data_IF_017039052444
#
_entry.id   IF_017039052444
#
_cell.length_a   1.000
_cell.length_b   1.000
_cell.length_c   1.000
_cell.angle_alpha   90.00
_cell.angle_beta   90.00
_cell.angle_gamma   90.00
#
_symmetry.space_group_name_H-M   'P 1'
#
loop_
_entity.id
_entity.type
_entity.pdbx_description
1 polymer ?
#
# COMPACT_ATOMS: atom_id res chain seq x y z
N UNK A 1 -22.59 -18.85 29.74
CA UNK A 1 -23.30 -18.40 28.66
C UNK A 1 -24.50 -17.77 28.48
N UNK A 2 -25.62 -17.93 29.44
CA UNK A 2 -26.65 -17.11 28.64
C UNK A 2 -26.78 -15.91 29.55
N UNK A 3 -25.91 -15.33 30.67
CA UNK A 3 -25.76 -13.61 30.71
C UNK A 3 -24.84 -13.15 29.82
N UNK A 4 -23.99 -13.33 29.24
CA UNK A 4 -23.22 -13.67 27.71
C UNK A 4 -24.04 -13.07 26.76
N UNK A 5 -25.04 -14.06 26.06
CA UNK A 5 -26.05 -13.71 25.29
C UNK A 5 -26.89 -12.82 25.44
N UNK A 6 -27.35 -12.78 26.55
CA UNK A 6 -28.54 -11.57 27.12
C UNK A 6 -27.17 -10.27 26.85
N UNK A 7 -26.60 -10.30 27.49
CA UNK A 7 -25.84 -8.37 27.24
C UNK A 7 -25.21 -8.33 25.96
N UNK A 8 -24.39 -9.44 24.70
CA UNK A 8 -24.78 -9.33 23.34
C UNK A 8 -25.58 -8.95 22.67
N UNK A 9 -27.07 -9.22 22.74
CA UNK A 9 -28.18 -8.80 22.51
C UNK A 9 -28.54 -7.43 22.72
N UNK A 10 -28.71 -6.98 24.48
CA UNK A 10 -28.47 -5.60 24.95
C UNK A 10 -28.05 -4.74 24.12
N UNK A 11 -26.36 -4.86 23.89
CA UNK A 11 -25.41 -3.84 23.06
C UNK A 11 -25.31 -4.21 21.54
N UNK A 12 -26.96 -5.06 21.20
CA UNK A 12 -27.39 -4.89 19.82
C UNK A 12 -26.06 -5.71 18.82
N UNK A 13 -25.40 -6.81 19.23
CA UNK A 13 -24.08 -7.32 18.95
C UNK A 13 -24.74 -8.87 18.14
N UNK A 14 -25.65 -9.29 18.86
CA UNK A 14 -27.09 -10.42 18.25
C UNK A 14 -28.02 -9.82 18.02
N UNK A 15 -29.06 -10.80 16.81
CA UNK A 15 -30.58 -10.53 16.39
C UNK A 15 -30.48 -11.60 16.54
N UNK A 16 -32.17 -11.99 16.83
CA UNK A 16 -32.96 -13.11 16.24
C UNK A 16 -33.32 -13.12 15.24
N UNK A 17 -33.07 -13.86 14.60
CA UNK A 17 -34.03 -14.06 13.07
C UNK A 17 -34.58 -15.24 12.74
N UNK A 18 -35.72 -15.93 12.73
CA UNK A 18 -36.52 -17.25 12.22
C UNK A 18 -36.57 -17.73 13.26
N UNK A 19 -35.94 -16.98 15.22
CA UNK A 19 -35.72 -17.89 16.33
C UNK A 19 -34.21 -18.78 16.28
N UNK A 20 -33.34 -17.84 15.56
CA UNK A 20 -32.24 -18.57 15.37
C UNK A 20 -31.34 -17.14 15.95
N UNK A 21 -30.16 -17.10 16.77
CA UNK A 21 -29.39 -16.04 16.72
C UNK A 21 -28.18 -16.04 16.06
N UNK A 22 -28.37 -14.42 15.13
CA UNK A 22 -27.06 -14.01 14.98
C UNK A 22 -26.24 -12.89 14.90
N UNK A 23 -25.21 -12.77 14.46
CA UNK A 23 -24.31 -11.96 14.74
C UNK A 23 -24.51 -10.38 14.08
N UNK A 24 -24.32 -9.73 14.66
CA UNK A 24 -24.51 -8.27 13.53
C UNK A 24 -23.35 -7.54 13.40
N UNK A 25 -23.06 -7.59 12.15
CA UNK A 25 -21.54 -6.43 12.15
C UNK A 25 -21.83 -5.15 11.71
N UNK A 26 -21.64 -4.49 11.83
CA UNK A 26 -21.54 -3.14 11.88
C UNK A 26 -20.61 -2.55 10.35
N UNK A 27 -21.24 -2.12 9.79
CA UNK A 27 -20.38 -1.75 8.16
C UNK A 27 -19.56 0.00 8.49
N UNK A 28 -18.36 -0.27 7.95
CA UNK A 28 -17.73 0.90 8.10
C UNK A 28 -17.47 1.45 6.95
N UNK A 29 -17.91 2.29 6.25
CA UNK A 29 -17.23 2.20 4.98
C UNK A 29 -15.40 3.36 4.85
N UNK A 30 -14.78 2.63 4.20
CA UNK A 30 -13.68 3.35 4.14
C UNK A 30 -12.66 3.83 2.85
N UNK A 31 -12.25 4.87 3.06
CA UNK A 31 -11.61 4.98 1.80
C UNK A 31 -10.32 6.00 2.14
N UNK A 32 -9.93 5.89 0.87
CA UNK A 32 -8.37 6.04 0.63
C UNK A 32 -7.95 7.45 -0.48
N UNK A 33 -7.77 8.72 -0.52
CA UNK A 33 -7.03 9.72 -1.12
C UNK A 33 -5.58 10.04 -1.52
N UNK A 34 -4.64 9.44 -2.14
CA UNK A 34 -3.42 9.64 -2.32
C UNK A 34 -2.91 10.52 -2.49
N UNK A 35 -2.12 11.32 -1.66
CA UNK A 35 -1.67 12.55 -1.96
C UNK A 35 0.08 12.45 -2.93
N UNK A 36 0.56 11.86 -2.11
CA UNK A 36 1.97 11.46 -2.52
C UNK A 36 2.57 9.90 -2.26
N UNK A 37 3.63 9.70 -3.17
CA UNK A 37 4.32 8.55 -3.19
C UNK A 37 5.88 8.97 -3.18
N UNK A 38 6.63 8.64 -2.33
CA UNK A 38 7.88 9.36 -2.07
C UNK A 38 9.27 8.29 -2.04
N UNK A 39 10.32 8.22 -1.71
CA UNK A 39 11.32 7.43 -1.90
C UNK A 39 11.26 6.07 -1.68
N UNK A 40 11.35 5.55 -2.92
CA UNK A 40 11.14 4.28 -3.24
C UNK A 40 12.48 3.13 -3.48
N UNK A 41 12.25 2.71 -2.10
CA UNK A 41 13.71 2.15 -1.80
C UNK A 41 13.38 0.51 -1.98
N UNK A 42 14.23 0.36 -3.38
CA UNK A 42 14.05 -0.98 -4.05
C UNK A 42 15.33 -2.34 -2.71
N UNK A 43 16.59 -1.88 -2.39
CA UNK A 43 16.84 -2.35 -1.30
C UNK A 43 16.68 -2.88 -0.22
N UNK A 44 15.32 -2.02 0.44
CA UNK A 44 14.82 -2.40 1.63
C UNK A 44 13.22 -2.84 1.35
N UNK A 45 12.67 -2.56 -0.43
CA UNK A 45 11.63 -2.31 -0.76
C UNK A 45 10.36 -2.35 -0.33
N UNK A 46 10.83 -1.17 0.41
CA UNK A 46 10.47 -0.31 1.26
C UNK A 46 9.62 1.41 0.37
N UNK A 47 8.58 2.28 0.26
CA UNK A 47 8.28 3.28 -0.34
C UNK A 47 7.32 4.11 1.14
N UNK A 48 7.81 5.27 0.61
CA UNK A 48 6.94 6.47 1.63
C UNK A 48 5.30 6.80 0.79
N UNK A 49 4.49 6.71 1.72
CA UNK A 49 2.78 7.48 1.30
C UNK A 49 2.63 8.74 2.37
N UNK A 50 1.98 9.37 1.31
CA UNK A 50 1.29 10.39 2.43
C UNK A 50 -0.58 10.61 1.42
N UNK A 51 -1.18 10.14 2.06
CA UNK A 51 -2.83 10.47 1.55
C UNK A 51 -3.60 10.44 2.93
N UNK A 52 -4.90 10.78 2.54
CA UNK A 52 -6.13 10.92 3.17
C UNK A 52 -6.68 9.70 3.36
N UNK A 53 -7.31 8.99 5.16
CA UNK A 53 -7.80 8.35 4.91
C UNK A 53 -8.91 8.55 5.97
N UNK A 54 -10.56 7.51 5.70
CA UNK A 54 -11.43 7.96 6.27
C UNK A 54 -12.69 6.53 6.27
N UNK A 55 -13.52 7.31 7.43
CA UNK A 55 -14.43 6.31 8.11
C UNK A 55 -15.51 7.00 7.78
N UNK A 56 -16.38 6.45 7.39
CA UNK A 56 -18.14 7.02 7.51
C UNK A 56 -18.64 6.14 8.05
N UNK A 57 -19.43 6.03 8.85
CA UNK A 57 -20.53 4.85 9.59
C UNK A 57 -21.84 5.33 9.99
N UNK A 58 -22.34 4.69 11.18
CA UNK A 58 -23.63 5.13 11.78
C UNK A 58 -23.10 4.25 13.36
N UNK A 59 -23.05 5.38 13.92
CA UNK A 59 -22.55 5.14 15.56
C UNK A 59 -23.61 4.15 16.50
N UNK A 60 -22.59 3.34 17.08
CA UNK A 60 -23.55 2.05 17.63
C UNK A 60 -23.47 2.62 19.27
N UNK A 61 -24.50 3.65 19.42
CA UNK A 61 -24.24 3.92 21.14
C UNK A 61 -24.93 2.82 22.07
N UNK A 62 -24.99 1.82 21.62
CA UNK A 62 -25.44 1.02 22.79
C UNK A 62 -24.17 0.01 23.12
N UNK A 63 -23.07 0.15 22.10
CA UNK A 63 -22.04 -0.40 22.62
C UNK A 63 -21.05 0.56 22.25
N UNK A 64 -20.02 0.62 23.48
CA UNK A 64 -18.93 1.36 23.98
C UNK A 64 -17.10 0.89 23.00
N UNK A 65 -17.52 -0.43 22.63
CA UNK A 65 -16.57 -0.95 22.52
C UNK A 65 -16.26 -0.54 20.66
N UNK A 66 -17.41 -0.22 20.31
CA UNK A 66 -17.48 -0.11 18.86
C UNK A 66 -16.50 1.47 18.47
N UNK A 67 -15.52 0.87 17.82
CA UNK A 67 -14.86 1.77 17.71
C UNK A 67 -14.05 1.48 15.93
N UNK A 68 -15.02 2.38 15.62
CA UNK A 68 -14.34 1.48 13.61
C UNK A 68 -13.18 2.71 13.42
N UNK A 69 -12.55 3.46 13.85
CA UNK A 69 -11.20 4.36 13.61
C UNK A 69 -10.29 3.95 14.13
N UNK A 70 -10.32 2.29 14.81
CA UNK A 70 -9.40 2.14 15.47
C UNK A 70 -8.74 0.89 14.88
N UNK A 71 -7.59 1.33 13.99
CA UNK A 71 -7.34 0.93 13.23
C UNK A 71 -5.89 0.31 12.58
N UNK A 72 -4.87 0.06 12.42
CA UNK A 72 -3.96 -0.59 12.02
C UNK A 72 -3.43 -0.97 10.81
N UNK A 73 -2.24 -0.66 10.48
CA UNK A 73 -1.59 -0.58 8.78
C UNK A 73 -1.00 -1.95 9.30
N UNK A 74 -0.76 -3.11 8.24
CA UNK A 74 -0.09 -4.38 8.79
C UNK A 74 1.30 -4.24 8.15
N UNK A 75 1.40 -3.71 7.04
CA UNK A 75 2.76 -3.68 6.41
C UNK A 75 3.70 -2.20 6.76
N UNK A 76 2.90 -1.17 7.70
CA UNK A 76 4.08 -0.24 7.93
C UNK A 76 5.23 -0.77 8.61
N UNK A 77 6.50 0.06 8.08
CA UNK A 77 8.17 0.13 8.45
C UNK A 77 8.14 1.21 9.25
N UNK A 78 8.03 1.01 10.93
CA UNK A 78 8.26 2.29 11.53
C UNK A 78 7.46 3.01 12.46
N UNK A 79 7.17 3.99 12.80
CA UNK A 79 6.31 4.57 13.15
C UNK A 79 5.46 5.31 11.73
N UNK A 80 4.08 5.49 12.08
CA UNK A 80 3.39 6.07 10.69
C UNK A 80 3.06 7.14 11.38
N UNK A 81 2.80 8.36 11.26
CA UNK A 81 2.08 10.04 11.53
C UNK A 81 0.95 9.93 10.69
N UNK A 82 -0.36 9.89 11.86
CA UNK A 82 -1.60 10.05 11.65
C UNK A 82 -2.40 11.21 12.61
N UNK A 83 -2.74 12.01 11.53
CA UNK A 83 -3.05 13.51 12.12
C UNK A 83 -4.74 13.38 11.73
N UNK A 84 -5.37 13.49 12.88
CA UNK A 84 -7.04 13.92 12.81
C UNK A 84 -7.01 15.29 12.01
N UNK A 85 -8.17 15.12 10.77
CA UNK A 85 -8.21 16.17 10.02
C UNK A 85 -9.48 16.62 10.63
N UNK A 86 -10.79 15.80 10.16
CA UNK A 86 -12.31 15.83 10.41
C UNK A 86 -12.80 14.72 10.88
N UNK A 87 -13.54 15.65 12.32
CA UNK A 87 -14.80 14.88 12.69
C UNK A 87 -16.09 15.54 12.39
N UNK A 88 -17.15 14.76 11.83
CA UNK A 88 -18.17 15.19 11.91
C UNK A 88 -19.43 14.14 11.99
N UNK A 89 -20.89 14.87 11.98
CA UNK A 89 -21.90 13.64 12.21
C UNK A 89 -23.08 14.71 11.21
N UNK A 90 -23.17 14.24 10.59
CA UNK A 90 -23.75 14.44 8.99
C UNK A 90 -25.73 14.76 9.77
N UNK A 91 -26.08 15.12 9.06
CA UNK A 91 -27.75 15.18 9.23
C UNK A 91 -28.69 13.96 8.83
N UNK A 92 -28.06 12.75 8.56
CA UNK A 92 -28.80 11.44 8.73
C UNK A 92 -28.08 10.77 9.83
N UNK A 93 -27.22 11.44 10.56
CA UNK A 93 -26.68 10.35 11.69
C UNK A 93 -25.55 9.54 11.55
N UNK A 94 -24.78 9.97 10.42
CA UNK A 94 -24.10 8.98 9.95
C UNK A 94 -22.74 10.03 10.18
N UNK A 95 -21.62 9.89 11.16
CA UNK A 95 -20.57 10.07 11.60
C UNK A 95 -18.91 10.11 10.23
N UNK A 96 -18.46 10.72 9.66
CA UNK A 96 -17.54 10.76 9.32
C UNK A 96 -16.39 11.66 9.57
N UNK A 97 -15.44 10.42 9.94
CA UNK A 97 -13.69 10.56 10.39
C UNK A 97 -12.87 11.07 9.52
N UNK A 98 -11.60 11.66 9.21
CA UNK A 98 -11.10 11.82 8.35
C UNK A 98 -9.49 12.48 9.06
N UNK A 99 -8.58 11.44 8.54
CA UNK A 99 -7.28 11.58 9.03
C UNK A 99 -6.29 11.97 7.90
N UNK A 100 -5.32 12.44 7.89
CA UNK A 100 -3.94 12.34 7.21
C UNK A 100 -3.16 11.43 7.88
N UNK A 101 -2.51 11.17 6.73
CA UNK A 101 -1.85 9.30 7.42
C UNK A 101 -0.30 9.76 6.68
N UNK A 102 0.77 9.69 7.18
CA UNK A 102 2.18 10.14 6.42
C UNK A 102 2.84 8.35 7.14
N UNK A 103 3.59 7.90 5.97
CA UNK A 103 4.56 6.45 6.98
C UNK A 103 5.30 6.18 5.97
N UNK A 104 6.27 5.27 6.40
CA UNK A 104 6.63 3.87 5.51
C UNK A 104 6.10 2.79 5.27
N UNK A 105 6.05 2.06 4.21
CA UNK A 105 5.22 1.03 3.84
C UNK A 105 6.54 -0.38 3.33
N UNK A 106 5.98 -1.73 3.23
CA UNK A 106 7.05 -2.03 2.93
C UNK A 106 5.90 -3.71 2.15
N UNK A 107 6.24 -3.34 0.98
CA UNK A 107 5.80 -5.04 0.10
C UNK A 107 6.81 -5.78 -0.34
N UNK A 108 6.83 -6.82 -0.84
CA UNK A 108 7.94 -7.78 -1.35
C UNK A 108 7.82 -7.25 -2.51
N UNK A 109 9.32 -6.84 -3.13
CA UNK A 109 9.39 -6.33 -4.74
C UNK A 109 9.90 -7.30 -5.49
N UNK A 110 9.51 -7.72 -6.56
CA UNK A 110 10.02 -8.36 -7.43
C UNK A 110 10.97 -7.94 -8.65
N UNK A 111 12.11 -9.18 -8.97
CA UNK A 111 12.81 -8.31 -10.00
C UNK A 111 13.25 -9.38 -10.94
N UNK A 112 11.99 -10.49 -11.27
CA UNK A 112 12.35 -11.44 -12.43
C UNK A 112 12.06 -10.96 -13.60
N UNK A 113 11.87 -10.01 -14.14
CA UNK A 113 11.63 -9.29 -15.27
C UNK A 113 12.79 -7.47 -15.21
N UNK A 114 13.49 -7.53 -14.40
CA UNK A 114 14.40 -6.26 -14.98
C UNK A 114 15.09 -6.14 -15.73
N UNK A 115 14.77 -4.67 -16.22
CA UNK A 115 14.39 -3.69 -15.62
C UNK A 115 12.95 -3.70 -16.70
N UNK A 116 11.94 -4.43 -16.60
CA UNK A 116 10.97 -4.24 -17.05
C UNK A 116 9.72 -4.52 -16.08
N UNK A 117 10.38 -4.63 -14.61
CA UNK A 117 9.60 -5.08 -13.70
C UNK A 117 8.32 -4.30 -13.48
N UNK A 118 7.49 -5.03 -12.41
CA UNK A 118 6.53 -3.84 -12.35
C UNK A 118 6.10 -3.70 -10.51
N UNK A 119 6.26 -3.18 -9.71
CA UNK A 119 6.02 -2.71 -8.41
C UNK A 119 4.99 -2.61 -7.77
N UNK A 120 4.07 -3.55 -7.01
CA UNK A 120 2.75 -3.31 -6.21
C UNK A 120 2.94 -2.66 -5.21
N UNK A 121 3.02 -1.29 -4.86
CA UNK A 121 3.06 -0.19 -3.78
C UNK A 121 1.32 -0.76 -2.98
N UNK A 122 1.34 -0.98 -2.10
CA UNK A 122 0.14 -1.66 -1.13
C UNK A 122 0.14 -0.69 0.11
N UNK A 123 -1.14 -0.32 0.55
CA UNK A 123 -1.37 0.29 1.92
C UNK A 123 -2.56 -0.94 2.60
N UNK A 124 -2.34 -1.29 3.72
CA UNK A 124 -3.23 -2.44 3.87
C UNK A 124 -3.31 -2.15 5.68
N UNK A 125 -4.73 -1.75 6.07
CA UNK A 125 -5.28 -1.76 7.56
C UNK A 125 -6.27 -2.66 7.73
N UNK A 126 -6.12 -2.76 9.17
CA UNK A 126 -7.37 -3.23 9.38
C UNK A 126 -7.79 -2.78 10.86
N UNK A 127 -8.63 -3.29 11.32
CA UNK A 127 -9.53 -3.04 13.13
C UNK A 127 -8.27 -3.47 13.72
N UNK A 128 -8.24 -2.46 14.74
CA UNK A 128 -6.83 -2.91 15.68
C UNK A 128 -7.44 -4.59 16.54
N UNK A 129 -8.57 -4.70 17.05
CA UNK A 129 -8.98 -5.22 17.80
C UNK A 129 -10.41 -5.70 17.49
N UNK A 130 -11.39 -5.36 16.75
CA UNK A 130 -12.45 -5.99 16.29
C UNK A 130 -12.46 -6.75 14.99
N UNK A 131 -12.86 -7.76 15.47
CA UNK A 131 -13.10 -9.36 13.84
C UNK A 131 -14.16 -8.94 12.98
N UNK A 132 -14.37 -9.29 12.01
CA UNK A 132 -14.76 -9.82 10.63
C UNK A 132 -16.98 -9.68 11.24
N UNK A 133 -16.95 -10.59 12.13
CA UNK A 133 -18.23 -10.62 13.01
C UNK A 133 -18.34 -9.19 13.87
N UNK A 134 -17.79 -8.43 13.75
CA UNK A 134 -17.96 -7.08 14.85
C UNK A 134 -18.23 -5.56 14.03
N UNK A 135 -17.19 -5.43 12.96
CA UNK A 135 -16.46 -4.96 12.13
C UNK A 135 -16.43 -5.36 10.64
N UNK A 136 -17.06 -4.41 9.88
CA UNK A 136 -16.24 -4.71 8.43
C UNK A 136 -16.37 -3.53 7.67
N UNK A 137 -15.47 -4.00 7.23
CA UNK A 137 -14.96 -2.37 6.13
C UNK A 137 -15.66 -2.27 4.76
N UNK A 138 -15.80 -1.84 3.90
CA UNK A 138 -16.71 -1.64 3.17
C UNK A 138 -15.82 -0.69 2.21
N UNK A 139 -15.40 -0.36 0.94
CA UNK A 139 -14.67 0.37 0.12
C UNK A 139 -15.86 1.22 0.32
N UNK A 140 -15.63 2.72 0.05
CA UNK A 140 -16.43 4.34 -0.16
C UNK A 140 -16.20 4.45 -1.55
N UNK A 141 -16.72 3.35 -2.14
CA UNK A 141 -16.36 3.55 -3.91
C UNK A 141 -17.17 5.24 -4.11
N UNK A 142 -18.29 5.23 -3.50
CA UNK A 142 -19.29 6.84 -3.46
C UNK A 142 -17.98 8.34 -3.32
N UNK A 143 -17.67 7.87 -2.04
CA UNK A 143 -16.32 8.91 -1.05
C UNK A 143 -15.55 9.00 -2.15
N UNK A 144 -14.64 7.75 -2.43
CA UNK A 144 -13.52 8.16 -3.42
C UNK A 144 -13.73 8.34 -5.21
N UNK A 145 -14.89 8.39 -5.63
CA UNK A 145 -15.34 8.06 -6.81
C UNK A 145 -14.64 7.43 -7.47
N UNK A 146 -14.53 6.51 -7.61
CA UNK A 146 -13.94 5.56 -7.54
C UNK A 146 -15.38 3.91 -8.12
N UNK A 147 -15.07 4.43 -9.87
CA UNK A 147 -16.41 3.86 -10.74
C UNK A 147 -15.32 2.42 -11.26
N UNK A 148 -13.97 3.30 -11.68
CA UNK A 148 -13.19 2.29 -12.61
C UNK A 148 -11.14 2.08 -11.83
N UNK A 149 -10.44 1.21 -12.06
CA UNK A 149 -9.25 1.69 -12.11
C UNK A 149 -8.75 2.54 -12.74
N UNK A 150 -9.40 2.76 -13.82
CA UNK A 150 -8.61 3.65 -14.47
C UNK A 150 -9.07 5.41 -13.91
N UNK A 151 -10.23 5.22 -13.59
CA UNK A 151 -10.51 6.80 -12.86
C UNK A 151 -10.22 6.84 -11.90
N UNK A 152 -9.87 5.72 -10.78
CA UNK A 152 -8.64 6.39 -9.78
C UNK A 152 -7.70 6.60 -9.53
N UNK A 153 -7.26 5.87 -10.51
CA UNK A 153 -5.66 6.48 -11.35
C UNK A 153 -5.48 7.72 -11.59
N UNK A 154 -6.45 7.88 -12.55
CA UNK A 154 -6.49 9.39 -13.34
C UNK A 154 -6.44 10.27 -11.95
N UNK A 155 -7.47 10.10 -10.92
CA UNK A 155 -7.60 11.29 -10.05
C UNK A 155 -6.68 11.35 -8.96
N UNK A 156 -5.72 9.94 -8.79
CA UNK A 156 -4.38 10.40 -8.22
C UNK A 156 -3.40 10.62 -9.11
N UNK A 157 -3.72 11.00 -10.58
CA UNK A 157 -2.73 11.78 -11.25
C UNK A 157 -3.13 12.95 -10.52
N UNK A 158 -4.13 13.89 -11.55
CA UNK A 158 -4.45 14.59 -10.85
C UNK A 158 -4.12 15.57 -9.52
N UNK A 159 -4.16 14.55 -8.69
CA UNK A 159 -4.00 15.31 -7.37
C UNK A 159 -2.22 15.06 -6.83
N UNK A 160 -1.89 15.14 -8.09
CA UNK A 160 -0.15 14.74 -8.29
C UNK A 160 0.59 13.88 -7.39
N UNK A 161 -0.08 12.86 -7.03
CA UNK A 161 0.45 11.93 -5.57
C UNK A 161 1.75 11.39 -6.61
N UNK A 162 1.97 11.13 -8.12
CA UNK A 162 2.78 10.66 -8.60
C UNK A 162 3.79 11.52 -9.25
N UNK A 163 3.76 12.43 -8.87
CA UNK A 163 4.98 13.84 -8.95
C UNK A 163 6.25 13.50 -8.53
N UNK A 164 6.92 12.88 -7.09
CA UNK A 164 7.93 11.89 -6.73
C UNK A 164 8.40 11.09 -7.32
N UNK A 165 7.93 10.24 -8.29
CA UNK A 165 8.27 8.54 -8.42
C UNK A 165 9.53 8.75 -9.54
N UNK A 166 10.16 9.29 -10.00
CA UNK A 166 11.15 9.39 -10.65
C UNK A 166 11.58 8.32 -11.12
N UNK A 167 11.68 7.60 -12.22
CA UNK A 167 11.92 6.45 -12.94
C UNK A 167 10.97 5.25 -12.63
N UNK A 168 9.49 5.84 -12.92
CA UNK A 168 8.54 4.68 -12.61
C UNK A 168 7.24 5.58 -13.08
N UNK A 169 6.30 4.47 -13.99
CA UNK A 169 4.70 4.77 -14.29
C UNK A 169 4.11 4.31 -13.75
N UNK A 170 3.01 4.84 -13.42
CA UNK A 170 1.90 4.18 -12.40
C UNK A 170 1.13 3.95 -13.39
N UNK A 171 0.34 2.31 -13.39
CA UNK A 171 -0.03 1.53 -13.99
C UNK A 171 -1.59 1.54 -13.91
N UNK A 172 -1.61 1.19 -13.03
CA UNK A 172 -3.33 0.83 -12.74
C UNK A 172 -3.16 1.00 -10.82
N UNK A 173 -4.46 1.68 -10.73
CA UNK A 173 -4.85 1.59 -9.00
C UNK A 173 -6.00 0.91 -8.73
N UNK A 174 -6.18 -0.04 -7.18
CA UNK A 174 -7.21 -0.29 -7.02
C UNK A 174 -7.11 -0.47 -5.65
N UNK A 175 -8.43 -0.46 -5.15
CA UNK A 175 -9.28 -0.63 -3.65
C UNK A 175 -10.14 -1.63 -3.42
N UNK A 176 -9.43 -2.77 -2.76
CA UNK A 176 -10.43 -3.96 -2.75
C UNK A 176 -10.35 -4.10 -1.09
N UNK A 177 -11.94 -4.50 -0.78
CA UNK A 177 -11.83 -5.18 1.04
C UNK A 177 -11.36 -6.59 0.83
N UNK A 178 -10.62 -7.06 1.84
CA UNK A 178 -9.93 -8.63 1.59
C UNK A 178 -10.27 -8.93 3.65
N UNK A 179 -10.09 -9.95 3.90
CA UNK A 179 -9.99 -10.70 5.45
C UNK A 179 -8.59 -11.32 5.43
N UNK A 180 -8.66 -10.44 6.72
CA UNK A 180 -7.06 -11.09 7.28
C UNK A 180 -7.07 -11.93 8.45
N UNK A 181 -6.69 -13.02 7.72
CA UNK A 181 -6.50 -14.27 9.01
C UNK A 181 -5.72 -14.37 9.59
N UNK A 182 -5.88 -14.92 11.07
CA UNK A 182 -4.64 -14.95 12.01
C UNK A 182 -5.39 -15.93 13.02
N UNK A 183 -3.43 -16.61 13.19
CA UNK A 183 -4.32 -18.29 14.31
C UNK A 183 -3.42 -17.68 15.35
N UNK A 184 -2.84 -15.87 15.58
CA UNK A 184 -2.58 -15.40 16.72
C UNK A 184 -3.37 -14.81 16.92
N UNK A 185 -3.75 -15.26 18.83
CA UNK A 185 -4.61 -14.42 19.72
C UNK A 185 -4.27 -12.90 19.70
N UNK A 186 -2.90 -12.52 19.50
CA UNK A 186 -2.93 -10.93 20.12
C UNK A 186 -2.23 -10.86 21.28
N UNK A 187 -2.86 -12.22 22.25
CA UNK A 187 -2.53 -12.32 23.83
C UNK A 187 -3.93 -11.66 24.07
N UNK A 188 -4.70 -11.93 23.39
CA UNK A 188 -5.81 -11.57 23.77
C UNK A 188 -6.97 -13.18 24.39
N UNK A 189 -7.35 -12.89 25.64
CA UNK A 189 -7.54 -14.05 26.68
C UNK A 189 -9.29 -14.82 25.76
N UNK A 190 -9.92 -13.85 25.49
CA UNK A 190 -10.94 -14.19 24.33
C UNK A 190 -10.89 -15.35 23.62
N UNK A 191 -9.88 -15.33 22.89
CA UNK A 191 -9.21 -16.28 21.92
C UNK A 191 -8.83 -17.21 22.05
N UNK A 192 -7.95 -17.56 23.37
CA UNK A 192 -7.53 -18.78 23.86
C UNK A 192 -7.97 -20.06 23.70
N UNK A 193 -7.78 -21.08 23.49
CA UNK A 193 -7.98 -22.30 23.11
C UNK A 193 -8.76 -22.11 21.72
N UNK A 194 -8.77 -21.34 21.10
CA UNK A 194 -9.53 -21.52 19.45
C UNK A 194 -8.87 -22.52 18.91
N UNK A 195 -9.23 -23.26 18.06
CA UNK A 195 -8.54 -23.86 16.71
C UNK A 195 -9.00 -23.02 15.22
N UNK A 196 -9.87 -22.27 15.57
CA UNK A 196 -10.07 -21.43 14.33
C UNK A 196 -9.33 -20.22 14.66
N UNK A 197 -9.04 -19.85 13.03
CA UNK A 197 -8.35 -18.10 12.90
C UNK A 197 -9.47 -17.35 12.67
N UNK A 198 -8.93 -16.18 13.74
CA UNK A 198 -9.61 -15.07 13.92
C UNK A 198 -9.32 -14.26 12.77
N UNK A 199 -10.75 -13.80 12.19
CA UNK A 199 -10.54 -12.62 11.34
C UNK A 199 -11.16 -11.49 11.36
N UNK A 200 -10.04 -10.68 10.33
CA UNK A 200 -10.24 -9.32 10.95
C UNK A 200 -10.72 -8.62 9.52
N UNK A 201 -11.29 -7.67 9.31
CA UNK A 201 -11.52 -7.02 8.01
C UNK A 201 -10.48 -5.99 7.41
N UNK A 202 -9.96 -6.15 6.25
CA UNK A 202 -9.09 -5.69 5.79
C UNK A 202 -9.03 -5.15 4.22
N UNK A 203 -8.73 -3.31 4.77
CA UNK A 203 -8.81 -2.71 3.21
C UNK A 203 -7.34 -2.46 2.49
N UNK A 204 -7.04 -2.92 1.77
CA UNK A 204 -6.09 -3.13 1.01
C UNK A 204 -6.10 -1.64 -0.51
N UNK A 205 -5.14 -0.87 -0.27
CA UNK A 205 -4.72 -0.07 -1.52
C UNK A 205 -3.67 -0.27 -2.60
N UNK A 206 -4.08 -0.95 -3.71
CA UNK A 206 -2.43 -1.27 -4.74
C UNK A 206 -2.50 -0.19 -5.43
N UNK A 207 -1.45 0.21 -5.58
CA UNK A 207 -0.86 0.88 -6.73
C UNK A 207 0.32 0.07 -7.58
N UNK A 208 -0.22 -0.58 -8.67
CA UNK A 208 1.26 -0.49 -9.73
C UNK A 208 1.73 -0.02 -10.28
N UNK A 209 3.20 0.43 -10.36
CA UNK A 209 4.11 0.89 -10.97
C UNK A 209 4.93 -0.18 -11.54
N UNK A 210 5.26 0.81 -12.90
CA UNK A 210 6.12 0.30 -14.12
C UNK A 210 7.44 0.87 -14.06
N UNK A 211 8.29 0.20 -13.95
CA UNK A 211 10.21 1.01 -14.30
C UNK A 211 9.83 1.66 -15.48
N UNK A 212 10.49 3.00 -15.76
CA UNK A 212 10.96 3.47 -16.80
C UNK A 212 12.42 2.65 -17.59
N UNK A 213 11.71 1.54 -18.14
CA UNK A 213 12.73 1.11 -18.72
C UNK A 213 13.69 1.50 -19.96
N UNK A 214 13.18 2.10 -20.43
CA UNK A 214 14.45 3.35 -21.83
C UNK A 214 15.17 4.26 -21.40
N UNK A 215 14.71 5.01 -20.15
CA UNK A 215 15.37 5.40 -19.43
C UNK A 215 16.57 4.76 -18.59
N UNK A 216 16.22 3.93 -17.97
CA UNK A 216 16.86 2.82 -17.41
C UNK A 216 18.25 2.74 -18.23
N UNK A 217 17.69 1.96 -19.62
CA UNK A 217 19.16 1.12 -20.60
C UNK A 217 19.71 2.17 -20.87
N UNK A 218 19.24 3.35 -21.54
CA UNK A 218 19.88 4.36 -21.82
C UNK A 218 21.16 5.00 -21.27
N UNK A 219 20.45 5.18 -19.86
CA UNK A 219 21.57 5.54 -18.68
C UNK A 219 22.26 4.45 -18.80
N UNK A 220 22.77 3.42 -18.42
CA UNK A 220 22.88 2.27 -18.33
C UNK A 220 24.14 1.48 -19.27
N UNK A 221 23.67 1.61 -20.78
CA UNK A 221 23.98 1.05 -21.36
C UNK A 221 24.95 2.22 -22.53
N UNK A 222 24.32 3.10 -22.60
CA UNK A 222 25.13 4.53 -23.15
C UNK A 222 26.61 4.60 -23.23
N UNK A 223 26.74 4.58 -21.78
CA UNK A 223 28.04 4.42 -21.62
C UNK A 223 29.03 3.52 -21.89
N UNK A 224 28.79 1.88 -21.92
CA UNK A 224 29.40 0.78 -21.88
C UNK A 224 29.23 0.91 -24.04
N UNK A 225 28.38 1.57 -24.24
CA UNK A 225 28.44 1.75 -25.86
C UNK A 225 29.26 2.14 -26.12
N UNK A 226 29.30 3.40 -25.97
CA UNK A 226 30.64 4.90 -26.25
C UNK A 226 32.13 3.96 -25.95
N UNK A 227 32.32 3.12 -25.06
CA UNK A 227 33.37 2.42 -24.08
C UNK A 227 33.89 1.86 -25.28
N UNK A 228 32.50 0.84 -25.74
CA UNK A 228 33.35 -0.43 -26.96
C UNK A 228 33.43 0.15 -28.36
N UNK A 229 32.61 1.43 -28.65
CA UNK A 229 33.18 2.05 -29.67
C UNK A 229 34.53 2.40 -29.44
N UNK A 230 34.81 3.12 -28.39
CA UNK A 230 36.54 3.46 -28.17
C UNK A 230 36.81 2.49 -28.23
N UNK A 231 37.01 1.16 -28.07
CA UNK A 231 37.83 -0.13 -28.02
C UNK A 231 38.39 -0.13 -29.35
N UNK A 232 36.93 -0.29 -30.00
CA UNK A 232 37.10 -0.66 -31.48
C UNK A 232 38.00 0.00 -32.31
N UNK A 233 37.61 1.50 -32.24
CA UNK A 233 38.46 2.19 -33.10
C UNK A 233 39.91 2.15 -32.84
N UNK A 234 40.24 2.19 -31.72
CA UNK A 234 41.93 1.30 -31.80
C UNK A 234 42.28 0.17 -32.49
N UNK A 235 41.55 -0.45 -33.41
CA UNK A 235 41.99 -1.76 -34.40
C UNK A 235 42.21 -0.84 -35.87
N UNK A 236 41.52 0.26 -35.93
CA UNK A 236 42.20 1.30 -37.38
C UNK A 236 43.34 2.19 -37.14
N UNK A 237 43.85 2.33 -35.54
CA UNK A 237 45.10 3.16 -35.38
C UNK A 237 46.27 2.31 -35.77
N UNK A 238 47.52 2.35 -36.67
CA UNK A 238 48.62 2.16 -37.07
C UNK A 238 49.42 1.31 -35.92
N UNK A 239 49.84 0.23 -35.78
CA UNK A 239 50.50 -0.49 -35.04
C UNK A 239 51.94 0.42 -34.68
N UNK A 240 52.24 0.25 -33.27
CA UNK A 240 53.05 1.20 -32.77
C UNK A 240 53.10 2.62 -32.13
N UNK A 241 51.79 2.96 -32.51
CA UNK A 241 51.71 4.11 -32.01
C UNK A 241 51.00 4.11 -30.21
N UNK A 242 51.61 5.30 -29.35
CA UNK A 242 51.28 4.62 -28.35
C UNK A 242 49.82 5.31 -27.24
N UNK A 243 49.35 6.27 -28.30
CA UNK A 243 47.57 6.03 -28.39
C UNK A 243 46.94 5.48 -28.42
N UNK A 244 47.11 3.76 -28.74
CA UNK A 244 46.63 3.00 -29.14
C UNK A 244 46.31 2.23 -27.70
N UNK A 245 47.27 1.94 -26.97
CA UNK A 245 47.57 1.28 -25.60
C UNK A 245 46.80 2.13 -24.45
N UNK A 246 46.75 3.67 -25.13
CA UNK A 246 46.11 4.53 -23.91
C UNK A 246 44.72 4.40 -23.81
N UNK A 247 44.45 4.34 -25.38
CA UNK A 247 42.86 4.43 -25.33
C UNK A 247 42.19 2.93 -25.11
N UNK A 248 42.86 1.60 -25.52
CA UNK A 248 42.40 0.38 -24.76
C UNK A 248 42.20 0.35 -23.09
N UNK A 249 43.49 0.93 -22.52
CA UNK A 249 43.47 1.16 -21.15
C UNK A 249 42.47 1.79 -20.68
N UNK A 250 42.53 3.28 -20.95
CA UNK A 250 41.61 3.80 -20.66
C UNK A 250 39.59 3.44 -20.82
N UNK A 251 39.74 2.97 -21.98
CA UNK A 251 38.01 1.84 -22.10
C UNK A 251 37.85 1.40 -21.04
N UNK A 252 38.72 -0.07 -20.69
CA UNK A 252 38.64 -0.57 -20.02
C UNK A 252 38.64 -0.28 -18.09
N UNK A 253 39.31 0.97 -17.68
CA UNK A 253 38.95 1.55 -16.79
C UNK A 253 37.93 2.17 -16.86
N UNK A 254 37.27 2.57 -17.56
CA UNK A 254 36.26 3.31 -17.86
C UNK A 254 35.20 2.29 -17.38
N UNK A 255 35.20 1.18 -18.29
CA UNK A 255 33.97 0.00 -18.18
C UNK A 255 34.24 -0.44 -16.39
N UNK A 256 35.23 -0.63 -15.97
CA UNK A 256 35.62 -1.28 -14.48
C UNK A 256 34.76 -0.04 -13.31
N UNK A 257 35.12 0.71 -14.10
CA UNK A 257 34.26 2.28 -12.93
C UNK A 257 32.87 2.01 -13.19
N UNK A 258 32.24 1.62 -14.33
CA UNK A 258 31.35 1.92 -14.42
C UNK A 258 30.16 0.51 -13.72
N UNK A 259 30.88 -0.52 -13.06
CA UNK A 259 29.98 -1.44 -12.58
C UNK A 259 30.77 -1.66 -11.45
N UNK A 260 31.16 -0.80 -10.77
CA UNK A 260 31.58 -0.42 -8.83
C UNK A 260 30.20 0.46 -8.39
#
# INVERSE_FOLDING_TARGET
QIKDLQEQIKRGRIMTVNGGYVYKANVVYSGVDLLGIDEIDIKTSTYRMDFYLWFRYRPNERDVDFKPDDFVFTNAEGEVEIAPIREETNADGTVLKTYRVSGTFKNQFRFYDYPFEHQDLIIEFRNQNATTSFIQYVVDRIGMRYESEEKLLGNYRENGAFSSIFGWQPQSARVDQDIFPTFSTFGNPQNFGRSVATNYSLINVNVDIQRDSLQYIVKSLLPLLITLILAYITFFLPLGHSERLAVGSTALLTTAFFHL
#
